data_IF_203050615121
#
_entry.id   IF_203050615121
#
_cell.length_a   1.000
_cell.length_b   1.000
_cell.length_c   1.000
_cell.angle_alpha   90.00
_cell.angle_beta   90.00
_cell.angle_gamma   90.00
#
_symmetry.space_group_name_H-M   'P 1'
#
loop_
_entity.id
_entity.type
_entity.pdbx_description
1 polymer ?
#
# COMPACT_ATOMS: atom_id res chain seq x y z
N UNK A 1 -11.74 -4.69 16.16
CA UNK A 1 -12.16 -3.59 15.02
C UNK A 1 -10.71 -3.67 14.17
N UNK A 2 -10.86 -4.46 12.87
CA UNK A 2 -9.68 -4.40 12.66
C UNK A 2 -9.37 -2.73 11.67
N UNK A 3 -7.97 -2.46 11.54
CA UNK A 3 -7.22 -1.11 11.20
C UNK A 3 -6.83 -1.59 9.98
N UNK A 4 -7.30 -0.95 8.42
CA UNK A 4 -6.35 -1.39 7.34
C UNK A 4 -5.16 -0.20 7.00
N UNK A 5 -4.25 -0.77 6.79
CA UNK A 5 -3.21 0.45 7.15
C UNK A 5 -2.68 0.29 5.32
N UNK A 6 -2.48 1.41 4.99
CA UNK A 6 -1.80 1.70 3.64
C UNK A 6 -0.85 2.84 3.83
N UNK A 7 0.50 1.92 3.54
CA UNK A 7 2.24 2.84 3.60
C UNK A 7 1.91 3.56 1.45
N UNK A 8 2.21 4.58 1.56
CA UNK A 8 2.67 5.03 0.40
C UNK A 8 3.65 6.37 0.53
N UNK A 9 4.32 6.61 -0.67
CA UNK A 9 5.47 7.45 -0.80
C UNK A 9 5.15 8.46 -1.65
N UNK A 10 5.18 10.09 -1.06
CA UNK A 10 4.76 11.49 -1.89
C UNK A 10 5.44 11.31 -2.56
N UNK A 11 4.98 12.48 -3.66
CA UNK A 11 5.85 12.71 -4.74
C UNK A 11 7.37 13.37 -4.30
N UNK A 12 7.54 14.32 -2.77
CA UNK A 12 8.44 14.79 -2.36
C UNK A 12 9.18 13.54 -1.37
N UNK A 13 8.99 12.33 -1.77
CA UNK A 13 9.76 11.69 -1.39
C UNK A 13 9.37 10.95 0.39
N UNK A 14 9.09 11.68 0.81
CA UNK A 14 7.93 11.83 2.30
C UNK A 14 7.21 10.36 2.20
N UNK A 15 7.03 9.19 3.35
CA UNK A 15 6.15 8.42 3.60
C UNK A 15 5.14 8.74 4.02
N UNK A 16 3.65 8.35 3.87
CA UNK A 16 2.62 8.86 3.95
C UNK A 16 1.57 7.22 4.38
N UNK A 17 0.99 7.51 5.20
CA UNK A 17 0.12 6.66 5.19
C UNK A 17 -1.43 6.45 5.69
N UNK A 18 -2.69 6.03 5.01
CA UNK A 18 -3.80 5.95 5.32
C UNK A 18 -4.18 5.16 6.04
N UNK A 19 -4.86 5.51 7.00
CA UNK A 19 -5.17 4.03 8.00
C UNK A 19 -7.06 4.10 7.33
N UNK A 20 -7.56 3.39 7.32
CA UNK A 20 -9.17 2.83 7.47
C UNK A 20 -9.45 1.99 8.82
N UNK A 21 -9.68 2.73 9.89
CA UNK A 21 -10.84 2.21 10.70
C UNK A 21 -11.94 2.12 10.39
N UNK A 22 -12.33 0.87 11.56
CA UNK A 22 -13.82 0.21 11.51
C UNK A 22 -13.80 -0.55 9.99
N UNK A 23 -12.31 -1.16 9.66
CA UNK A 23 -12.81 -2.09 8.89
C UNK A 23 -13.27 -3.41 9.21
N UNK A 24 -14.40 -3.60 8.40
CA UNK A 24 -15.07 -5.16 9.08
C UNK A 24 -14.93 -6.26 7.85
N UNK A 25 -14.29 -5.89 6.55
CA UNK A 25 -14.02 -6.68 5.68
C UNK A 25 -12.74 -7.48 5.57
N UNK A 26 -12.29 -8.69 5.17
CA UNK A 26 -11.06 -9.29 4.62
C UNK A 26 -10.38 -8.24 3.28
N UNK A 27 -9.52 -7.37 3.33
CA UNK A 27 -8.92 -7.11 1.97
C UNK A 27 -7.86 -8.33 2.01
N UNK A 28 -8.16 -8.62 0.77
CA UNK A 28 -7.16 -9.75 0.58
C UNK A 28 -5.65 -8.37 -0.30
N UNK A 29 -4.35 -9.06 -0.86
CA UNK A 29 -3.21 -8.75 -1.28
C UNK A 29 -4.16 -7.52 -2.70
N UNK A 30 -4.54 -8.63 -3.41
CA UNK A 30 -5.27 -7.98 -5.11
C UNK A 30 -6.10 -6.59 -4.39
N UNK A 31 -7.06 -6.88 -3.64
CA UNK A 31 -8.08 -5.59 -3.45
C UNK A 31 -7.12 -4.47 -2.54
N UNK A 32 -6.47 -4.96 -1.96
CA UNK A 32 -5.60 -3.76 -1.37
C UNK A 32 -4.73 -3.05 -2.32
N UNK A 33 -4.08 -3.46 -3.21
CA UNK A 33 -3.35 -3.11 -4.20
C UNK A 33 -3.98 -2.55 -5.46
N UNK A 34 -4.93 -2.92 -5.56
CA UNK A 34 -5.94 -2.33 -6.86
C UNK A 34 -6.98 -0.98 -6.13
N UNK A 35 -6.90 -0.86 -4.47
CA UNK A 35 -7.56 0.39 -3.72
C UNK A 35 -6.02 1.40 -3.78
N UNK A 36 -4.75 0.58 -3.58
CA UNK A 36 -3.68 1.50 -3.45
C UNK A 36 -3.53 2.40 -5.00
N UNK A 37 -3.33 1.85 -6.09
CA UNK A 37 -3.06 2.03 -7.56
C UNK A 37 -4.29 3.05 -7.23
N UNK A 38 -4.97 2.97 -7.67
CA UNK A 38 -6.30 4.01 -7.76
C UNK A 38 -6.32 5.32 -6.92
N UNK A 39 -5.50 4.85 -5.94
CA UNK A 39 -5.86 6.40 -5.19
C UNK A 39 -4.27 6.90 -5.59
N UNK A 40 -3.61 6.36 -5.76
CA UNK A 40 -2.42 6.68 -6.29
C UNK A 40 -2.27 7.49 -7.98
N UNK A 41 -3.66 6.96 -8.56
CA UNK A 41 -3.74 7.24 -9.79
C UNK A 41 -4.86 8.41 -10.14
N UNK A 42 -5.54 8.35 -9.23
CA UNK A 42 -6.80 9.53 -8.87
C UNK A 42 -6.24 10.90 -8.23
N UNK A 43 -4.70 10.95 -7.80
CA UNK A 43 -3.93 12.18 -7.72
C UNK A 43 -5.36 13.11 -6.50
N UNK A 44 -6.39 12.26 -5.94
CA UNK A 44 -7.27 13.13 -5.42
C UNK A 44 -6.33 13.58 -3.65
N UNK A 45 -5.43 13.69 -3.96
CA UNK A 45 -4.89 14.04 -2.50
C UNK A 45 -3.88 14.66 -2.40
N UNK A 46 -3.39 15.52 -3.77
CA UNK A 46 -2.62 16.88 -4.12
C UNK A 46 -2.53 17.67 -2.56
N UNK A 47 -1.64 18.31 -1.57
CA UNK A 47 -1.93 18.86 -1.38
C UNK A 47 -0.48 19.75 -0.91
N UNK A 48 -0.76 21.45 -1.42
CA UNK A 48 0.41 22.38 -1.98
C UNK A 48 0.79 22.17 -3.23
N UNK A 49 0.35 21.74 -4.17
CA UNK A 49 0.80 20.30 -5.68
C UNK A 49 1.70 19.47 -5.16
N UNK A 50 1.96 19.02 -4.12
CA UNK A 50 2.32 17.61 -3.92
C UNK A 50 1.46 16.85 -3.57
N UNK A 51 1.40 15.26 -4.57
CA UNK A 51 1.08 14.08 -4.19
C UNK A 51 1.02 13.45 -3.18
N UNK A 52 0.50 13.55 -2.01
CA UNK A 52 0.52 12.59 -0.75
C UNK A 52 0.39 11.56 -1.03
N UNK A 53 -0.46 10.35 -2.02
CA UNK A 53 0.00 9.73 -2.40
C UNK A 53 0.31 8.89 -3.39
N UNK A 54 1.58 9.35 -3.71
CA UNK A 54 2.45 9.24 -5.31
C UNK A 54 2.41 7.59 -5.63
N UNK A 55 3.19 7.12 -4.85
CA UNK A 55 3.32 5.40 -5.33
C UNK A 55 2.99 4.79 -3.71
N UNK A 56 2.17 3.61 -3.71
CA UNK A 56 1.56 2.59 -2.52
C UNK A 56 3.16 1.94 -2.84
N UNK A 57 2.98 1.43 -1.11
CA UNK A 57 4.58 0.76 -0.82
C UNK A 57 4.24 -0.47 -0.25
N UNK A 58 3.05 -0.67 0.16
CA UNK A 58 2.26 -1.63 1.16
C UNK A 58 0.91 -1.55 1.93
N UNK A 59 0.84 -2.74 2.09
CA UNK A 59 -0.82 -2.38 3.17
C UNK A 59 -0.43 -3.64 4.80
N UNK A 60 -1.06 -3.34 5.47
CA UNK A 60 -0.83 -3.91 6.59
C UNK A 60 -2.28 -4.01 7.11
N UNK A 61 -2.77 -5.16 8.05
CA UNK A 61 -4.10 -5.35 8.66
C UNK A 61 -3.54 -5.40 10.19
N UNK A 62 -4.28 -4.60 11.07
CA UNK A 62 -3.83 -4.21 12.47
C UNK A 62 -5.31 -4.64 13.21
N UNK A 63 -5.55 -5.92 13.74
CA UNK A 63 -6.31 -6.12 14.56
C UNK A 63 -6.08 -6.55 16.06
N UNK A 64 -5.94 -7.93 16.21
CA UNK A 64 -5.19 -7.93 17.34
C UNK A 64 -3.91 -8.32 17.40
N UNK A 65 -3.61 -8.36 16.05
CA UNK A 65 -1.98 -8.76 15.40
C UNK A 65 -1.64 -8.08 14.31
N UNK A 66 -0.99 -7.62 13.86
CA UNK A 66 -0.53 -6.99 12.82
C UNK A 66 0.31 -7.88 12.19
N UNK A 67 -0.98 -7.71 10.51
CA UNK A 67 -0.56 -8.69 9.83
C UNK A 67 -0.74 -7.85 8.40
N UNK A 68 0.87 -8.10 8.32
CA UNK A 68 0.62 -7.43 6.26
C UNK A 68 0.13 -8.40 5.56
N UNK A 69 -0.75 -7.64 4.51
CA UNK A 69 -0.95 -8.01 3.78
C UNK A 69 -0.22 -7.98 2.47
N UNK A 70 0.37 -6.92 2.22
CA UNK A 70 1.32 -7.15 1.23
C UNK A 70 2.83 -6.07 1.21
N UNK A 71 3.75 -5.79 1.04
CA UNK A 71 4.98 -4.98 0.61
C UNK A 71 5.17 -5.03 -0.79
N UNK A 72 5.08 -3.69 -1.34
CA UNK A 72 5.86 -3.32 -2.41
C UNK A 72 7.24 -2.90 -1.95
N UNK A 73 8.57 -3.78 -2.19
CA UNK A 73 9.79 -3.48 -2.42
C UNK A 73 10.17 -2.84 -3.29
N UNK A 74 10.24 -1.74 -3.74
CA UNK A 74 10.76 -1.11 -4.97
C UNK A 74 12.11 -1.80 -5.97
N UNK A 75 12.61 -2.82 -5.36
CA UNK A 75 13.19 -3.97 -6.09
C UNK A 75 12.15 -4.30 -6.97
N UNK A 76 11.94 -3.62 -8.70
CA UNK A 76 12.23 -4.20 -9.91
C UNK A 76 13.46 -4.93 -10.24
N UNK A 77 13.18 -5.97 -9.62
CA UNK A 77 14.21 -7.21 -10.26
C UNK A 77 13.26 -8.43 -10.26
N UNK A 78 13.04 -8.74 -11.36
CA UNK A 78 12.51 -9.97 -12.00
C UNK A 78 13.40 -11.11 -11.71
N UNK A 79 12.92 -12.01 -10.53
CA UNK A 79 14.17 -13.35 -9.69
C UNK A 79 13.61 -13.96 -11.22
N UNK A 80 14.44 -14.27 -12.00
CA UNK A 80 14.38 -15.19 -13.09
C UNK A 80 14.16 -16.45 -12.41
N UNK A 81 12.96 -17.22 -12.61
CA UNK A 81 13.06 -18.70 -11.68
C UNK A 81 14.57 -19.53 -11.43
N UNK A 82 15.14 -19.96 -10.96
CA UNK A 82 16.17 -20.54 -10.67
C UNK A 82 15.82 -22.00 -11.30
N UNK A 83 15.88 -22.72 -12.10
CA UNK A 83 15.18 -23.90 -12.45
C UNK A 83 16.33 -24.69 -11.54
N UNK A 84 15.22 -25.80 -10.45
CA UNK A 84 15.80 -26.31 -9.54
C UNK A 84 16.75 -27.43 -10.49
N UNK A 85 17.85 -27.99 -9.69
CA UNK A 85 18.26 -29.02 -10.56
C UNK A 85 19.08 -30.02 -8.93
#
# INVERSE_FOLDING_TARGET
MKTLSFSFKSSLGKTTSIRLNKYEADATADQAKQFAQIVADAKAFVKDGVNLYATPTGAKMTETQVTEIYHIDEKKEPQPAEPQA
#
